data_IF_088267137965
#
_entry.id   IF_088267137965
#
_cell.length_a   1.000
_cell.length_b   1.000
_cell.length_c   1.000
_cell.angle_alpha   90.00
_cell.angle_beta   90.00
_cell.angle_gamma   90.00
#
_symmetry.space_group_name_H-M   'P 1'
#
loop_
_entity.id
_entity.type
_entity.pdbx_description
1 polymer ?
#
# COMPACT_ATOMS: atom_id res chain seq x y z
N UNK A 1 -12.16 17.79 -15.95
CA UNK A 1 -11.74 16.53 -16.67
C UNK A 1 -10.61 16.07 -15.89
N UNK A 2 -11.20 14.64 -15.15
CA UNK A 2 -10.87 13.97 -14.28
C UNK A 2 -9.85 13.34 -14.63
N UNK A 3 -8.26 13.92 -14.47
CA UNK A 3 -6.70 13.43 -14.46
C UNK A 3 -6.52 12.25 -13.77
N UNK A 4 -7.30 11.07 -13.42
CA UNK A 4 -7.10 9.76 -13.05
C UNK A 4 -6.48 8.90 -13.76
N UNK A 5 -4.92 9.09 -13.47
CA UNK A 5 -3.96 8.28 -14.13
C UNK A 5 -3.93 7.07 -13.79
N UNK A 6 -4.81 5.81 -14.79
CA UNK A 6 -4.92 4.66 -14.68
C UNK A 6 -3.36 3.57 -15.19
N UNK A 7 -2.25 4.84 -15.64
CA UNK A 7 -1.40 3.88 -16.43
C UNK A 7 0.06 4.42 -15.31
N UNK A 8 -0.30 5.21 -14.31
CA UNK A 8 0.93 5.07 -13.22
C UNK A 8 0.75 3.59 -12.22
N UNK A 9 1.27 2.52 -12.43
CA UNK A 9 1.68 1.62 -11.79
C UNK A 9 2.94 1.54 -10.59
N UNK A 10 2.02 1.69 -9.29
CA UNK A 10 2.46 2.44 -7.95
C UNK A 10 2.58 1.30 -7.24
N UNK A 11 3.80 0.53 -7.29
CA UNK A 11 4.43 -0.91 -6.65
C UNK A 11 5.72 -0.32 -5.20
N UNK A 12 5.23 -0.30 -4.15
CA UNK A 12 5.93 -0.37 -2.77
C UNK A 12 6.76 -1.34 -3.05
N UNK A 13 8.10 -1.27 -3.93
CA UNK A 13 9.02 -3.01 -3.26
C UNK A 13 10.30 -1.85 -3.07
N UNK A 14 10.39 -2.09 -1.87
CA UNK A 14 11.74 -1.97 -0.87
C UNK A 14 13.45 -2.66 -1.66
N UNK A 15 14.10 -1.91 -2.13
CA UNK A 15 15.25 -2.30 -2.53
C UNK A 15 15.94 -2.88 -1.46
N UNK A 16 15.92 -4.31 -1.80
CA UNK A 16 16.66 -5.29 -0.72
C UNK A 16 18.13 -4.72 -0.23
N UNK A 17 18.85 -3.85 -1.12
CA UNK A 17 20.18 -3.41 -0.66
C UNK A 17 19.95 -2.48 0.51
N UNK A 18 18.92 -1.58 0.35
CA UNK A 18 18.13 -0.84 1.68
C UNK A 18 18.15 -1.60 2.98
N UNK A 19 17.19 -2.42 2.65
CA UNK A 19 16.89 -3.26 3.78
C UNK A 19 18.27 -3.60 4.39
N UNK A 20 18.64 -4.66 3.71
CA UNK A 20 20.37 -5.23 4.49
C UNK A 20 21.37 -3.65 5.04
N UNK A 21 20.77 -3.04 4.40
CA UNK A 21 21.75 -1.52 5.03
C UNK A 21 21.11 -0.99 6.43
N UNK A 22 19.99 -1.34 6.50
CA UNK A 22 19.25 -1.07 7.96
C UNK A 22 19.28 -1.51 8.71
N UNK A 23 19.35 -3.42 8.35
CA UNK A 23 19.54 -4.35 9.08
C UNK A 23 20.95 -4.77 9.87
N UNK A 24 21.82 -4.20 8.82
CA UNK A 24 23.13 -4.09 9.51
C UNK A 24 23.73 -2.98 10.81
N UNK A 25 22.98 -1.92 10.38
CA UNK A 25 22.63 -0.55 11.19
C UNK A 25 22.23 -0.69 12.22
N UNK A 26 21.43 -1.59 12.55
CA UNK A 26 20.32 -1.72 13.48
C UNK A 26 21.10 -3.03 14.39
N UNK A 27 22.00 -4.25 14.24
CA UNK A 27 22.51 -4.99 14.69
C UNK A 27 23.93 -4.33 15.18
N UNK A 28 24.62 -3.38 14.43
CA UNK A 28 25.95 -2.36 14.51
C UNK A 28 25.41 -1.78 16.28
N UNK A 29 24.39 -1.15 16.12
CA UNK A 29 23.82 -0.48 17.17
C UNK A 29 22.83 -1.15 18.85
N UNK A 30 22.81 -2.48 18.48
CA UNK A 30 22.22 -3.68 19.20
C UNK A 30 20.71 -2.68 19.07
N UNK A 31 20.07 -2.76 18.35
CA UNK A 31 18.89 -2.02 17.85
C UNK A 31 17.89 -3.34 18.33
N UNK A 32 16.87 -3.35 18.81
CA UNK A 32 15.78 -4.08 19.07
C UNK A 32 15.01 -3.90 18.20
N UNK A 33 15.01 -5.06 16.61
CA UNK A 33 14.23 -5.37 15.63
C UNK A 33 13.14 -5.96 15.74
N UNK A 34 11.52 -5.49 15.62
CA UNK A 34 10.47 -5.76 15.71
C UNK A 34 10.05 -6.36 14.18
N UNK A 35 9.21 -7.52 13.71
CA UNK A 35 8.47 -7.23 12.53
C UNK A 35 7.14 -7.37 12.32
N UNK A 36 6.30 -6.83 11.72
CA UNK A 36 4.74 -6.82 11.65
C UNK A 36 4.94 -6.92 10.14
N UNK A 37 3.21 -7.59 10.47
CA UNK A 37 2.54 -8.17 9.35
C UNK A 37 1.29 -7.69 9.54
N UNK A 38 0.77 -7.19 8.29
CA UNK A 38 -0.97 -6.38 9.25
C UNK A 38 -1.39 -7.43 7.92
N UNK A 39 -2.52 -7.81 8.68
CA UNK A 39 -3.37 -8.70 7.90
C UNK A 39 -4.62 -8.15 7.56
N UNK A 40 -4.19 -8.21 6.18
CA UNK A 40 -6.30 -7.73 5.09
C UNK A 40 -5.57 -5.63 5.14
N UNK A 41 -4.53 -5.28 5.15
CA UNK A 41 -3.44 -4.15 4.97
C UNK A 41 -4.50 -3.23 3.78
N UNK A 42 -4.63 -4.24 2.70
CA UNK A 42 -5.53 -3.29 1.65
C UNK A 42 -7.07 -2.77 2.30
N UNK A 43 -7.23 -3.60 2.77
CA UNK A 43 -9.28 -2.99 3.56
C UNK A 43 -8.88 -2.06 4.65
N UNK A 44 -7.74 -1.92 5.02
CA UNK A 44 -7.29 -0.71 6.01
C UNK A 44 -7.38 0.38 5.58
N UNK A 45 -7.01 0.79 4.06
CA UNK A 45 -6.56 1.83 3.47
C UNK A 45 -8.06 2.29 2.70
N UNK A 46 -7.86 3.36 3.09
CA UNK A 46 -8.97 4.54 2.24
C UNK A 46 -8.90 5.01 0.80
N UNK A 47 -9.79 4.85 -0.28
CA UNK A 47 -9.61 4.92 -1.73
C UNK A 47 -9.91 6.55 -1.68
N UNK A 48 -8.91 7.16 -2.25
CA UNK A 48 -8.57 8.80 -2.23
C UNK A 48 -9.73 8.99 -3.80
N UNK A 49 -9.63 7.97 -4.46
CA UNK A 49 -10.64 7.88 -5.94
C UNK A 49 -12.04 7.23 -5.70
N UNK A 50 -13.04 7.71 -6.25
CA UNK A 50 -14.06 7.18 -6.59
C UNK A 50 -14.05 5.74 -7.32
N UNK A 51 -14.07 4.98 -6.57
CA UNK A 51 -14.00 3.70 -7.90
C UNK A 51 -15.15 2.63 -7.58
N UNK A 52 -16.02 2.29 -8.45
CA UNK A 52 -16.75 1.84 -8.71
C UNK A 52 -16.85 0.34 -8.90
N UNK A 53 -17.28 -0.89 -8.22
CA UNK A 53 -17.28 -2.49 -8.73
C UNK A 53 -18.57 -2.38 -9.15
N UNK A 54 -18.64 -3.28 -10.32
CA UNK A 54 -20.15 -4.07 -10.62
C UNK A 54 -19.68 -5.62 -11.07
N UNK A 55 -20.64 -5.86 -10.38
CA UNK A 55 -21.06 -7.40 -10.64
C UNK A 55 -22.56 -7.85 -10.88
N UNK A 56 -23.62 -8.03 -10.31
CA UNK A 56 -24.69 -8.05 -10.71
C UNK A 56 -25.35 -6.26 -10.17
N UNK A 57 -24.93 -5.70 -9.62
CA UNK A 57 -25.46 -4.28 -8.89
C UNK A 57 -23.94 -3.59 -8.93
N UNK A 58 -23.97 -2.69 -9.12
CA UNK A 58 -22.61 -1.33 -8.96
C UNK A 58 -22.61 -0.96 -7.45
N UNK A 59 -21.56 -1.04 -6.85
CA UNK A 59 -21.35 -0.19 -5.31
C UNK A 59 -20.10 0.55 -5.55
N UNK A 60 -20.05 1.21 -4.79
CA UNK A 60 -18.51 2.53 -4.67
C UNK A 60 -17.99 1.61 -3.73
N UNK A 61 -16.93 1.42 -3.76
CA UNK A 61 -15.80 0.78 -2.61
C UNK A 61 -15.49 1.59 -2.05
N UNK A 62 -15.12 2.08 -0.89
CA UNK A 62 -14.94 2.84 0.36
C UNK A 62 -13.57 2.24 1.10
N UNK A 63 -12.89 1.09 0.81
CA UNK A 63 -11.63 0.78 0.87
C UNK A 63 -11.18 -0.19 0.13
N UNK A 64 -9.81 0.09 0.08
CA UNK A 64 -8.94 -0.52 -1.50
C UNK A 64 -9.34 -2.17 -1.18
N UNK A 65 -9.56 -2.65 -2.46
CA UNK A 65 -9.56 -4.45 -2.32
C UNK A 65 -8.20 -5.07 -3.54
N UNK A 66 -8.25 -5.99 -3.25
CA UNK A 66 -6.85 -6.83 -3.81
C UNK A 66 -7.36 -6.70 -5.28
N UNK A 67 -6.04 -6.27 -6.21
CA UNK A 67 -6.25 -6.46 -7.90
C UNK A 67 -6.82 -4.97 -8.11
N UNK A 68 -7.24 -3.89 -7.57
CA UNK A 68 -7.05 -2.60 -7.48
C UNK A 68 -6.15 -1.63 -8.05
N UNK A 69 -5.56 -1.11 -8.84
CA UNK A 69 -4.19 -0.44 -9.09
C UNK A 69 -4.11 0.57 -8.11
N UNK A 70 -5.33 0.91 -7.79
CA UNK A 70 -5.09 1.85 -6.69
C UNK A 70 -4.42 1.20 -5.08
N UNK A 71 -4.58 0.22 -5.12
CA UNK A 71 -4.50 -0.69 -3.71
C UNK A 71 -3.21 -0.59 -2.92
N UNK A 72 -1.91 -0.39 -3.88
CA UNK A 72 -0.50 -0.16 -3.79
C UNK A 72 -0.31 1.04 -2.90
N UNK A 73 -1.15 2.13 -3.72
CA UNK A 73 -0.93 3.60 -3.26
C UNK A 73 -1.46 4.04 -2.40
N UNK A 74 -3.31 3.76 -2.09
CA UNK A 74 -3.50 3.50 -0.92
C UNK A 74 -3.38 3.37 0.16
N UNK A 75 -2.56 1.94 0.39
CA UNK A 75 -2.37 1.50 1.61
C UNK A 75 -0.73 2.45 1.92
N UNK A 76 0.11 2.91 1.26
CA UNK A 76 1.05 3.69 1.13
C UNK A 76 0.87 4.58 1.71
N UNK A 77 -0.26 5.48 1.33
CA UNK A 77 -0.56 7.19 2.20
C UNK A 77 -1.31 6.42 3.17
N UNK A 78 -2.02 5.59 3.94
CA UNK A 78 -2.51 5.16 5.00
C UNK A 78 -1.43 4.89 5.95
N UNK A 79 0.02 4.40 5.43
CA UNK A 79 1.01 4.26 6.66
C UNK A 79 2.06 6.13 6.57
N UNK A 80 1.77 6.70 5.60
CA UNK A 80 2.05 8.35 5.83
C UNK A 80 1.90 9.12 6.81
N UNK A 81 2.71 8.85 7.98
CA UNK A 81 2.54 9.65 8.98
C UNK A 81 2.33 11.05 9.27
#
# INVERSE_FOLDING_TARGET
>A
KYEIDYLETFALVAKMKTVRVIISLAVLKEWKMYQLDVKNVLLNSDLEEEVYMCLEKCCKLKKALYGLKQSPRAWFEHLRF
#
